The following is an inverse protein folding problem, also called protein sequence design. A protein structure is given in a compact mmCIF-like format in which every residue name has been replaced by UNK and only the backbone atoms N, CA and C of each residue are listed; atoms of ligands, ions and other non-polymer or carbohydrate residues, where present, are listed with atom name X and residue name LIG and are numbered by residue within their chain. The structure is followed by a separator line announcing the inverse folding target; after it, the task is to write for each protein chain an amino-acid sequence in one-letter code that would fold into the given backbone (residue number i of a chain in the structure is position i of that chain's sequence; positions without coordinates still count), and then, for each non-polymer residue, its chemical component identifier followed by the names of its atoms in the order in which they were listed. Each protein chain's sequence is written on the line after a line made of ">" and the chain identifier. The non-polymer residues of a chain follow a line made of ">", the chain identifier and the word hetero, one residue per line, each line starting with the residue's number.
data_IF_740348758696
#
_entry.id   IF_740348758696
#
_cell.length_a   1.000
_cell.length_b   1.000
_cell.length_c   1.000
_cell.angle_alpha   90.00
_cell.angle_beta   90.00
_cell.angle_gamma   90.00
#
_symmetry.space_group_name_H-M   'P 1'
#
loop_
_entity.id
_entity.type
_entity.pdbx_description
1 polymer ?
#
# COMPACT_ATOMS: atom_id res chain seq x y z
N UNK A 1 -15.75 4.75 3.06
CA UNK A 1 -15.42 3.19 1.98
C UNK A 1 -13.45 3.15 3.14
N UNK A 2 -13.52 1.46 3.34
CA UNK A 2 -12.66 0.82 4.41
C UNK A 2 -11.36 0.59 4.51
N UNK A 3 -10.56 1.26 2.91
CA UNK A 3 -9.39 2.00 2.49
C UNK A 3 -9.02 3.41 2.44
N UNK A 4 -9.20 4.16 3.31
CA UNK A 4 -9.58 5.40 3.76
C UNK A 4 -8.02 5.97 3.44
N UNK A 5 -7.43 6.76 1.84
CA UNK A 5 -6.36 6.87 1.47
C UNK A 5 -6.03 8.50 1.97
N UNK A 6 -6.97 9.09 3.02
CA UNK A 6 -6.87 10.44 4.00
C UNK A 6 -5.53 9.92 5.31
N UNK A 7 -5.78 8.19 5.94
CA UNK A 7 -5.53 7.99 7.04
C UNK A 7 -4.19 7.57 6.42
N UNK A 8 -4.00 7.34 5.13
CA UNK A 8 -2.45 6.47 4.79
C UNK A 8 -1.69 7.73 4.47
N UNK A 9 -2.13 8.51 3.99
CA UNK A 9 -1.47 9.94 3.58
C UNK A 9 -1.24 10.68 4.81
N UNK A 10 -1.81 10.41 5.74
CA UNK A 10 -1.89 10.83 7.30
C UNK A 10 -0.65 10.49 7.78
N UNK A 11 -0.58 9.07 7.71
CA UNK A 11 0.78 8.08 8.13
C UNK A 11 2.50 8.40 6.86
N UNK A 12 2.02 8.18 6.22
CA UNK A 12 3.18 8.94 5.15
C UNK A 12 3.75 9.81 5.32
N UNK A 13 3.05 11.06 5.22
CA UNK A 13 3.52 12.18 5.88
C UNK A 13 3.94 12.30 7.14
N UNK A 14 3.24 11.85 8.16
CA UNK A 14 4.20 11.94 8.82
C UNK A 14 5.54 11.15 9.32
N UNK A 15 5.96 9.51 8.99
CA UNK A 15 7.11 8.54 9.01
C UNK A 15 7.64 8.24 8.14
N UNK A 16 7.14 8.81 6.57
CA UNK A 16 8.31 7.94 5.34
C UNK A 16 8.44 9.10 4.41
N UNK A 17 7.59 10.19 4.35
CA UNK A 17 8.65 11.11 3.26
C UNK A 17 9.00 12.10 4.14
N UNK A 18 10.27 12.18 3.51
CA UNK A 18 10.96 13.56 4.26
C UNK A 18 10.81 14.51 4.33
N UNK A 19 10.88 15.87 4.83
CA UNK A 19 10.50 16.94 5.07
C UNK A 19 10.39 17.26 3.24
N UNK A 20 10.20 18.61 3.46
CA UNK A 20 10.17 19.68 1.82
C UNK A 20 11.74 19.91 1.62
N UNK A 21 12.29 19.41 0.45
CA UNK A 21 13.43 19.86 0.47
C UNK A 21 14.83 19.15 0.96
N UNK A 22 14.08 17.76 2.12
CA UNK A 22 15.01 17.40 2.73
C UNK A 22 15.20 15.52 1.50
N UNK A 23 16.37 15.15 1.64
CA UNK A 23 17.07 14.10 0.63
C UNK A 23 15.96 12.89 1.12
N UNK A 24 15.96 11.86 -0.15
CA UNK A 24 15.73 10.75 0.02
C UNK A 24 16.03 10.06 1.26
N UNK A 25 15.48 9.14 1.94
CA UNK A 25 16.08 9.19 3.33
C UNK A 25 16.89 7.80 2.59
N UNK A 26 18.76 8.32 3.28
CA UNK A 26 19.70 7.55 2.79
C UNK A 26 19.91 5.83 3.67
N UNK A 27 18.83 6.10 4.18
CA UNK A 27 18.61 4.33 4.98
C UNK A 27 17.51 3.60 4.32
N UNK A 28 17.67 2.46 2.95
CA UNK A 28 16.46 2.22 2.54
C UNK A 28 15.73 1.64 3.64
N UNK A 29 16.74 0.75 4.91
CA UNK A 29 15.72 -0.32 5.08
C UNK A 29 14.90 0.21 6.29
N UNK A 30 15.26 1.69 6.72
CA UNK A 30 14.41 2.72 7.60
C UNK A 30 12.92 2.50 6.93
N UNK A 31 13.62 3.25 5.53
CA UNK A 31 12.35 3.72 4.79
C UNK A 31 11.59 2.83 4.17
N UNK A 32 12.08 1.86 4.15
CA UNK A 32 11.33 0.20 3.90
C UNK A 32 10.32 0.19 5.08
N UNK A 33 10.41 0.26 6.41
CA UNK A 33 10.20 -0.25 7.68
C UNK A 33 9.32 0.92 8.25
N UNK A 34 9.53 2.07 7.99
CA UNK A 34 8.06 3.00 7.96
C UNK A 34 7.16 2.46 6.68
N UNK A 35 7.18 2.52 5.91
CA UNK A 35 6.48 2.21 4.67
C UNK A 35 5.27 1.28 4.53
N UNK A 36 6.40 -0.19 5.00
CA UNK A 36 5.61 -0.91 5.84
C UNK A 36 4.85 -1.04 6.55
N UNK A 37 5.29 -0.13 7.83
CA UNK A 37 4.44 0.40 8.97
C UNK A 37 3.11 0.94 8.65
N UNK A 38 3.06 2.50 7.63
CA UNK A 38 2.39 3.02 7.47
C UNK A 38 1.17 2.09 6.61
N UNK A 39 1.78 0.85 5.74
CA UNK A 39 1.04 0.36 4.59
C UNK A 39 -0.04 -0.48 5.63
N UNK A 40 0.82 -1.65 6.90
CA UNK A 40 0.32 -2.26 7.66
C UNK A 40 -0.53 -1.69 8.52
N UNK A 41 -0.49 -0.53 8.87
CA UNK A 41 -1.68 0.33 9.91
C UNK A 41 -2.43 0.52 9.38
N UNK A 42 -2.65 0.81 8.59
CA UNK A 42 -3.61 1.33 7.33
C UNK A 42 -4.69 0.08 7.08
N UNK A 43 -4.41 -1.12 6.89
CA UNK A 43 -4.56 -2.25 6.66
C UNK A 43 -5.63 -2.94 7.68
N UNK A 44 -4.77 -2.97 9.02
CA UNK A 44 -4.96 -3.19 10.17
C UNK A 44 -6.52 -2.19 10.76
N UNK A 45 -6.28 -0.84 10.47
CA UNK A 45 -7.27 0.15 10.53
C UNK A 45 -8.51 -0.88 9.83
N UNK A 46 -8.17 -0.59 8.53
CA UNK A 46 -9.33 -1.75 7.51
C UNK A 46 -10.11 -2.83 7.97
N UNK A 47 -9.04 -3.93 9.22
CA UNK A 47 -10.07 -4.91 9.18
C UNK A 47 -10.48 -5.02 10.80
N UNK A 48 -10.01 -3.48 11.19
CA UNK A 48 -11.32 -3.36 12.62
C UNK A 48 -12.27 -2.93 12.13
N UNK A 49 -12.68 -2.17 10.70
CA UNK A 49 -13.58 -2.09 9.88
C UNK A 49 -14.46 -3.24 8.83
N UNK A 50 -14.00 -4.31 8.67
CA UNK A 50 -14.35 -5.41 8.45
C UNK A 50 -13.95 -6.29 7.06
N UNK A 51 -12.45 -5.41 6.47
CA UNK A 51 -12.18 -6.07 5.59
C UNK A 51 -11.19 -7.65 6.04
N UNK A 52 -11.41 -8.23 5.51
CA UNK A 52 -10.58 -9.79 5.83
C UNK A 52 -9.16 -9.31 5.49
N UNK A 53 -7.99 -8.91 6.25
CA UNK A 53 -7.14 -8.21 5.79
C UNK A 53 -6.10 -9.20 7.49
N UNK A 54 -6.28 -10.15 8.00
CA UNK A 54 -6.15 -10.80 9.11
C UNK A 54 -4.43 -10.71 9.05
N UNK A 55 -3.99 -11.26 8.13
CA UNK A 55 -2.55 -11.61 7.89
C UNK A 55 -1.45 -10.24 7.84
N UNK A 56 -2.17 -9.13 7.35
CA UNK A 56 -1.22 -7.51 6.85
C UNK A 56 -0.52 -7.64 8.20
N UNK A 57 -0.78 -7.12 9.11
CA UNK A 57 0.12 -7.15 10.69
C UNK A 57 1.55 -8.32 10.46
N UNK A 58 0.81 -9.45 10.25
CA UNK A 58 2.37 -10.08 10.15
C UNK A 58 3.18 -10.31 9.01
N UNK A 59 2.85 -9.81 8.19
CA UNK A 59 3.37 -9.74 6.61
C UNK A 59 3.81 -8.27 6.39
N UNK A 60 4.34 -7.49 7.37
CA UNK A 60 4.65 -6.08 7.67
C UNK A 60 6.15 -6.49 7.20
N UNK A 61 7.14 -7.61 7.78
CA UNK A 61 8.14 -7.94 7.51
C UNK A 61 8.61 -8.25 6.04
N UNK A 62 7.69 -9.07 5.64
CA UNK A 62 7.88 -9.43 4.30
C UNK A 62 8.09 -8.47 3.23
N UNK A 63 6.73 -7.51 3.32
CA UNK A 63 6.44 -5.91 2.70
C UNK A 63 7.98 -5.24 3.07
N UNK A 64 8.25 -5.05 3.92
CA UNK A 64 9.89 -4.50 4.00
C UNK A 64 10.77 -4.58 3.59
N UNK A 65 11.06 -6.03 3.54
CA UNK A 65 12.19 -6.79 2.93
C UNK A 65 11.70 -6.82 1.46
N UNK A 66 10.75 -6.71 0.51
CA UNK A 66 10.53 -6.43 -0.65
C UNK A 66 10.66 -4.87 -1.25
N UNK A 67 10.38 -4.37 0.07
CA UNK A 67 11.00 -2.42 -0.12
C UNK A 67 11.70 -1.75 -0.19
N UNK A 68 12.75 -2.55 0.57
CA UNK A 68 14.64 -2.31 0.64
C UNK A 68 15.18 -2.00 -0.36
N UNK A 69 15.15 -3.33 -1.85
CA UNK A 69 15.78 -2.90 -3.03
C UNK A 69 14.97 -1.60 -3.83
N UNK A 70 13.81 -1.47 -3.83
CA UNK A 70 13.06 -0.18 -4.49
C UNK A 70 13.53 1.23 -3.95
N UNK A 71 13.94 0.87 -2.89
CA UNK A 71 14.09 2.26 -1.97
C UNK A 71 15.86 2.59 -2.51
N UNK A 72 16.62 1.31 -2.37
CA UNK A 72 17.97 1.01 -2.68
C UNK A 72 18.57 1.72 -4.00
N UNK A 73 17.41 1.68 -5.03
CA UNK A 73 17.75 2.13 -6.46
C UNK A 73 18.38 3.69 -6.69
N UNK A 74 17.22 4.18 -5.32
CA UNK A 74 17.59 6.30 -5.61
C UNK A 74 16.79 6.49 -7.25
N UNK A 75 15.77 5.73 -7.56
CA UNK A 75 15.23 5.76 -8.76
C UNK A 75 13.99 6.17 -8.47
N UNK A 76 13.02 7.27 -8.87
CA UNK A 76 11.97 7.34 -8.67
C UNK A 76 10.95 6.63 -9.29
N UNK A 77 11.51 6.36 -10.77
CA UNK A 77 10.58 5.42 -11.32
C UNK A 77 10.31 4.08 -11.09
N UNK A 78 11.63 3.82 -11.37
CA UNK A 78 12.05 2.10 -10.68
C UNK A 78 11.07 2.18 -9.10
N UNK A 79 11.72 2.81 -7.96
CA UNK A 79 11.33 2.78 -7.12
C UNK A 79 9.71 2.72 -7.10
N UNK A 80 8.78 3.71 -7.87
CA UNK A 80 7.63 3.81 -7.63
C UNK A 80 6.97 2.41 -8.37
N UNK A 81 7.17 1.55 -9.45
CA UNK A 81 7.23 0.41 -10.16
C UNK A 81 7.03 -0.82 -9.08
N UNK A 82 8.50 -0.75 -8.36
CA UNK A 82 9.14 -2.21 -7.02
C UNK A 82 7.47 -1.82 -5.82
N UNK A 83 7.77 -0.60 -5.45
CA UNK A 83 6.81 -0.29 -4.42
C UNK A 83 5.29 -0.34 -4.56
N UNK A 84 4.97 0.05 -6.21
CA UNK A 84 3.90 -0.98 -6.84
C UNK A 84 3.28 -2.45 -6.55
N UNK A 85 4.11 -3.05 -7.11
CA UNK A 85 4.48 -4.63 -7.04
C UNK A 85 4.68 -4.95 -5.86
N UNK A 86 5.27 -4.55 -4.36
CA UNK A 86 5.30 -5.31 -3.47
C UNK A 86 3.74 -4.99 -2.41
N UNK A 87 3.34 -3.91 -3.11
CA UNK A 87 1.94 -3.87 -2.46
C UNK A 87 0.93 -4.46 -3.17
N UNK A 88 1.32 -5.03 -4.33
CA UNK A 88 0.29 -5.79 -5.20
C UNK A 88 0.48 -6.99 -4.69
N UNK A 89 1.97 -7.70 -4.08
CA UNK A 89 1.71 -8.75 -3.68
C UNK A 89 1.78 -8.89 -2.18
N UNK A 90 1.70 -7.72 -1.82
CA UNK A 90 1.19 -8.02 -0.12
C UNK A 90 -0.12 -7.70 -0.21
N UNK A 91 -0.82 -7.31 -0.91
CA UNK A 91 -2.51 -7.60 -0.70
C UNK A 91 -2.87 -8.69 -1.12
N UNK A 92 -2.42 -9.70 -2.71
CA UNK A 92 -2.72 -10.69 -2.91
C UNK A 92 -2.65 -11.85 -2.21
N UNK A 93 -1.00 -11.81 -1.18
CA UNK A 93 -1.53 -12.97 -0.44
C UNK A 93 -1.56 -12.73 1.17
N UNK A 94 -2.99 -11.50 1.52
CA UNK A 94 -3.38 -11.30 2.31
C UNK A 94 -4.48 -12.57 2.26
N UNK A 95 -4.90 -13.32 3.44
CA UNK A 95 -6.14 -14.29 3.73
C UNK A 95 -7.30 -13.54 3.34
N UNK A 96 -7.55 -13.01 2.06
CA UNK A 96 -9.08 -13.30 1.42
C UNK A 96 -9.61 -14.24 1.47
N UNK A 97 -10.43 -14.96 1.91
CA UNK A 97 -10.64 -16.39 1.64
C UNK A 97 -10.99 -16.78 0.17
N UNK A 98 -10.93 -18.35 -0.13
CA UNK A 98 -11.00 -18.88 -1.11
C UNK A 98 -12.29 -17.84 -2.34
N UNK A 99 -11.57 -17.34 -3.28
CA UNK A 99 -12.54 -16.32 -4.38
C UNK A 99 -12.48 -15.19 -3.86
N UNK A 100 -11.55 -14.65 -3.00
CA UNK A 100 -11.98 -12.87 -2.71
C UNK A 100 -10.85 -12.47 -3.19
N UNK A 101 -9.69 -12.81 -3.26
CA UNK A 101 -8.60 -11.60 -3.89
C UNK A 101 -8.37 -12.37 -5.81
N UNK A 102 -8.36 -11.39 -6.22
CA UNK A 102 -7.72 -11.09 -7.62
C UNK A 102 -5.68 -10.15 -8.02
N UNK A 103 -5.83 -10.67 -9.20
CA UNK A 103 -4.38 -10.26 -9.48
C UNK A 103 -4.61 -8.72 -9.65
N UNK A 104 -4.14 -7.73 -8.99
CA UNK A 104 -4.33 -6.12 -8.81
C UNK A 104 -4.24 -5.19 -10.26
N UNK A 105 -5.10 -5.31 -10.77
CA UNK A 105 -5.51 -4.58 -12.17
C UNK A 105 -4.91 -3.23 -12.20
N UNK A 106 -4.69 -2.41 -11.78
CA UNK A 106 -4.17 -1.02 -11.34
C UNK A 106 -2.63 -1.26 -11.21
N UNK A 107 -1.95 -2.50 -11.07
CA UNK A 107 -0.22 -2.19 -10.21
C UNK A 107 0.13 -1.40 -11.26
N UNK A 108 0.28 -1.27 -12.54
CA UNK A 108 1.14 -0.75 -13.85
C UNK A 108 0.88 1.05 -13.27
N UNK A 109 -0.57 1.46 -13.04
CA UNK A 109 -1.09 2.54 -13.35
C UNK A 109 -0.53 3.34 -11.82
N UNK A 110 -0.67 2.45 -10.66
CA UNK A 110 -0.28 2.69 -9.36
C UNK A 110 1.42 2.72 -9.13
N UNK A 111 1.77 2.46 -10.05
CA UNK A 111 3.17 2.61 -10.02
C UNK A 111 3.75 3.63 -11.12
N UNK A 112 2.93 3.89 -11.67
CA UNK A 112 3.52 5.59 -12.58
C UNK A 112 3.20 6.71 -11.64
N UNK A 113 1.69 6.18 -11.06
CA UNK A 113 1.65 7.73 -10.06
C UNK A 113 2.52 7.89 -8.85
N UNK A 114 2.99 6.38 -8.34
CA UNK A 114 3.90 6.70 -7.05
C UNK A 114 5.01 6.84 -7.17
N UNK A 115 5.48 6.80 -8.65
CA UNK A 115 6.78 7.28 -9.31
C UNK A 115 6.60 9.16 -9.52
N UNK A 116 5.95 9.10 -10.17
CA UNK A 116 4.89 10.96 -10.30
C UNK A 116 5.18 11.56 -8.63
N UNK A 117 4.76 11.21 -7.64
CA UNK A 117 4.58 11.68 -6.33
C UNK A 117 6.14 11.57 -5.53
N UNK A 118 6.85 10.81 -6.46
CA UNK A 118 8.40 10.66 -5.88
C UNK A 118 9.39 11.66 -6.42
N UNK A 119 8.64 11.39 -8.08
CA UNK A 119 9.86 13.13 -8.51
C UNK A 119 9.30 14.07 -8.41
N UNK A 120 8.44 14.51 -7.95
CA UNK A 120 7.95 15.97 -7.41
C UNK A 120 8.12 16.14 -6.51
N UNK A 121 9.42 16.67 -6.35
CA UNK A 121 10.03 16.75 -5.06
C UNK A 121 9.81 18.53 -4.99
N UNK A 122 9.43 19.19 -5.99
CA UNK A 122 8.87 20.81 -6.03
C UNK A 122 7.44 20.70 -5.70
N UNK A 123 6.79 19.75 -5.00
CA UNK A 123 5.41 19.54 -4.25
C UNK A 123 5.61 19.74 -2.96
N UNK A 124 4.48 20.14 -2.05
CA UNK A 124 4.52 20.03 -0.62
C UNK A 124 4.29 18.52 -0.33
N UNK A 125 5.00 18.05 0.71
CA UNK A 125 5.08 16.91 1.03
C UNK A 125 3.48 16.17 1.23
N UNK A 126 2.48 17.11 1.70
CA UNK A 126 1.20 16.60 1.88
C UNK A 126 0.85 16.48 0.70
N UNK A 127 1.02 17.08 -0.64
CA UNK A 127 0.27 16.39 -1.84
C UNK A 127 1.15 15.49 -2.24
N UNK A 128 2.59 15.29 -2.24
CA UNK A 128 2.89 13.81 -2.19
C UNK A 128 2.65 12.44 -1.82
N UNK A 129 1.71 12.68 -0.67
CA UNK A 129 1.83 11.62 0.78
C UNK A 129 0.40 11.23 -0.11
N UNK A 130 -0.47 12.31 -0.22
CA UNK A 130 -1.95 12.12 -0.71
C UNK A 130 -1.81 11.30 -1.86
N UNK A 131 -0.60 12.00 -2.82
CA UNK A 131 -0.86 10.87 -4.31
C UNK A 131 -0.48 9.56 -4.40
N UNK A 132 0.88 9.29 -3.42
CA UNK A 132 1.35 7.89 -3.12
C UNK A 132 0.30 7.17 -2.29
N UNK A 133 -0.52 7.65 -1.15
CA UNK A 133 -1.93 6.83 -0.40
C UNK A 133 -2.92 6.94 -1.73
N UNK A 134 -3.39 7.85 -2.93
CA UNK A 134 -4.50 7.55 -3.69
C UNK A 134 -4.30 6.48 -4.79
N UNK A 135 -2.54 6.36 -4.68
CA UNK A 135 -2.44 5.26 -6.31
C UNK A 135 -2.34 3.98 -5.09
N UNK A 136 -1.80 4.07 -3.70
CA UNK A 136 -1.72 2.63 -3.01
C UNK A 136 -3.49 2.40 -2.87
N UNK A 137 -4.58 3.10 -2.69
CA UNK A 137 -5.82 2.68 -2.20
C UNK A 137 -6.26 2.31 -4.09
N UNK A 138 -5.67 2.61 -5.11
CA UNK A 138 -6.08 2.18 -6.82
C UNK A 138 -5.53 0.85 -6.72
N UNK A 139 -4.31 0.53 -6.80
CA UNK A 139 -3.81 -0.98 -6.25
C UNK A 139 -4.76 -1.83 -5.27
N UNK A 140 -4.46 -1.17 -3.85
CA UNK A 140 -5.33 -1.99 -2.95
C UNK A 140 -6.76 -2.82 -3.51
N UNK A 141 -7.36 -1.80 -3.94
CA UNK A 141 -8.82 -2.17 -4.19
C UNK A 141 -9.53 -2.40 -5.32
N UNK A 142 -8.20 -3.02 -6.82
CA UNK A 142 -8.11 -3.60 -7.84
C UNK A 142 -8.17 -4.87 -7.30
N UNK A 143 -7.27 -5.42 -6.13
CA UNK A 143 -6.97 -6.76 -6.63
C UNK A 143 -7.82 -7.48 -5.02
N UNK A 144 -9.01 -6.22 -4.37
CA UNK A 144 -9.93 -6.62 -3.98
C UNK A 144 -11.26 -7.07 -4.55
N UNK A 145 -11.37 -8.34 -5.24
CA UNK A 145 -12.59 -8.59 -6.13
C UNK A 145 -13.26 -8.97 -4.73
N UNK A 146 -14.49 -8.00 -4.32
CA UNK A 146 -15.58 -8.15 -3.84
C UNK A 146 -16.16 -9.42 -4.61
N UNK A 147 -16.47 -10.54 -4.05
CA UNK A 147 -17.15 -11.56 -4.76
C UNK A 147 -18.35 -10.90 -3.85
N UNK A 148 -19.61 -11.16 -4.46
CA UNK A 148 -20.95 -11.28 -3.73
C UNK A 148 -20.97 -12.04 -3.05
N UNK A 149 -21.15 -12.08 -1.30
CA UNK A 149 -21.75 -12.81 -0.19
C UNK A 149 -21.96 -14.24 -1.05
N UNK A 150 -22.17 -15.62 -0.86
CA UNK A 150 -22.55 -16.41 -0.99
C UNK A 150 -23.93 -15.72 -0.08
N UNK A 151 -25.23 -16.47 -0.54
CA UNK A 151 -26.64 -16.13 -0.27
C UNK A 151 -26.02 -17.09 1.33
N UNK A 152 -26.65 -16.88 2.14
CA UNK A 152 -26.95 -17.99 3.44
C UNK A 152 -27.70 -18.94 2.98
N UNK A 153 -27.49 -19.94 2.91
CA UNK A 153 -27.93 -21.27 2.51
C UNK A 153 -28.30 -21.19 4.16
N UNK A 154 -29.88 -20.85 4.30
CA UNK A 154 -30.09 -21.50 5.58
C UNK A 154 -29.72 -22.71 5.95
N UNK A 155 -29.94 -23.47 7.14
CA UNK A 155 -29.76 -24.57 7.90
C UNK A 155 -31.18 -25.70 7.35
N UNK A 156 -30.56 -26.58 6.51
CA UNK A 156 -31.54 -27.92 5.88
C UNK A 156 -32.11 -28.15 7.11
N UNK A 157 -33.19 -28.16 7.85
CA UNK A 157 -33.87 -28.53 8.97
C UNK A 157 -34.78 -29.65 8.50
#
# INVERSE_FOLDING_TARGET
>A
MVLDPATLAAALERDWLPPDDGPWHGDAPASAGALAGAVAGWFAGAQAAGIPCATAAARRGQLAGQLVPALQAQDAALAGQQIALALALYVTGQSFGPGVAGPPLATAVGGSSIAAALAAIQLPRSARAQQVAGAAQVVAVSAVVAFPQPPFTAPIT
#
